data_IF_234005577957
#
_entry.id   IF_234005577957
#
_cell.length_a   1.000
_cell.length_b   1.000
_cell.length_c   1.000
_cell.angle_alpha   90.00
_cell.angle_beta   90.00
_cell.angle_gamma   90.00
#
_symmetry.space_group_name_H-M   'P 1'
#
loop_
_entity.id
_entity.type
_entity.pdbx_description
1 polymer ?
#
# COMPACT_ATOMS: atom_id res chain seq x y z
N UNK A 1 40.41 -7.55 -6.97
CA UNK A 1 40.22 -6.29 -6.01
C UNK A 1 39.41 -5.89 -7.06
N UNK A 2 38.36 -6.62 -7.12
CA UNK A 2 36.86 -5.26 -7.86
C UNK A 2 35.98 -4.75 -6.43
N UNK A 3 36.56 -3.18 -6.99
CA UNK A 3 35.13 -2.37 -6.16
C UNK A 3 33.92 -2.74 -6.48
N UNK A 4 33.36 -2.90 -5.31
CA UNK A 4 31.89 -2.50 -5.46
C UNK A 4 31.49 -1.25 -5.11
N UNK A 5 30.83 -1.00 -6.38
CA UNK A 5 30.14 0.51 -6.20
C UNK A 5 29.13 0.35 -5.29
N UNK A 6 28.25 1.43 -4.48
CA UNK A 6 27.62 0.87 -3.90
C UNK A 6 26.05 1.33 -5.00
N UNK A 7 25.40 0.91 -5.55
CA UNK A 7 24.55 0.76 -6.54
C UNK A 7 23.22 1.66 -5.53
N UNK A 8 23.91 3.51 -5.96
CA UNK A 8 22.68 4.32 -6.22
C UNK A 8 20.88 3.87 -5.84
N UNK A 9 20.25 3.52 -5.29
CA UNK A 9 18.60 3.09 -5.25
C UNK A 9 18.16 5.08 -5.88
N UNK A 10 17.93 5.23 -7.28
CA UNK A 10 17.30 6.31 -7.34
C UNK A 10 16.22 6.26 -6.55
N UNK A 11 15.75 7.10 -5.52
CA UNK A 11 14.45 7.40 -5.21
C UNK A 11 13.88 8.37 -6.43
N UNK A 12 13.30 7.96 -7.11
CA UNK A 12 12.38 9.07 -8.05
C UNK A 12 11.47 10.42 -7.17
N UNK A 13 12.02 11.29 -7.03
CA UNK A 13 11.63 12.26 -6.02
C UNK A 13 9.89 12.77 -6.83
N UNK A 14 9.19 12.44 -5.91
CA UNK A 14 7.71 12.90 -6.29
C UNK A 14 7.66 14.34 -6.13
N UNK A 15 8.71 15.31 -6.25
CA UNK A 15 8.61 16.57 -6.33
C UNK A 15 7.32 16.30 -7.60
N UNK A 16 6.56 16.73 -6.84
CA UNK A 16 4.83 17.52 -7.56
C UNK A 16 5.39 18.59 -8.47
N UNK A 17 5.74 18.31 -9.92
CA UNK A 17 5.07 19.05 -11.04
C UNK A 17 3.47 19.48 -10.80
N UNK A 18 3.09 20.39 -10.59
CA UNK A 18 1.29 20.61 -10.59
C UNK A 18 0.96 20.27 -11.70
N UNK A 19 0.41 18.73 -11.81
CA UNK A 19 -0.53 17.92 -12.86
C UNK A 19 -1.27 19.16 -13.18
N UNK A 20 -1.41 19.87 -14.54
CA UNK A 20 -2.94 20.73 -14.91
C UNK A 20 -3.64 20.05 -14.78
N UNK A 21 -4.94 20.99 -13.81
CA UNK A 21 -5.91 20.65 -13.59
C UNK A 21 -7.02 20.11 -13.89
N UNK A 22 -6.95 19.27 -15.67
CA UNK A 22 -7.66 18.64 -16.16
C UNK A 22 -7.69 17.07 -16.02
N UNK A 23 -6.79 16.91 -15.42
CA UNK A 23 -6.45 15.60 -15.30
C UNK A 23 -6.80 14.65 -14.20
N UNK A 24 -7.14 15.41 -13.25
CA UNK A 24 -7.88 15.31 -11.94
C UNK A 24 -9.64 15.32 -12.14
N UNK A 25 -9.91 15.64 -13.11
CA UNK A 25 -11.39 15.36 -13.08
C UNK A 25 -12.02 14.24 -13.90
N UNK A 26 -10.99 13.19 -13.87
CA UNK A 26 -11.27 11.53 -14.54
C UNK A 26 -11.62 11.02 -13.78
N UNK A 27 -11.31 10.90 -11.97
CA UNK A 27 -11.29 9.91 -11.26
C UNK A 27 -12.76 10.29 -10.51
N UNK A 28 -13.59 11.30 -10.83
CA UNK A 28 -15.11 11.47 -10.18
C UNK A 28 -16.33 11.49 -11.00
N UNK A 29 -15.57 10.83 -11.95
CA UNK A 29 -16.86 10.44 -13.84
C UNK A 29 -16.83 9.34 -14.15
N UNK A 30 -15.90 7.96 -13.76
CA UNK A 30 -16.47 6.98 -13.78
C UNK A 30 -18.01 6.10 -12.60
N UNK A 31 -18.75 5.82 -14.05
CA UNK A 31 -20.15 5.84 -13.47
C UNK A 31 -20.32 5.18 -12.17
N UNK A 32 -21.49 5.68 -11.56
CA UNK A 32 -22.04 4.94 -10.68
C UNK A 32 -23.13 3.46 -12.24
N UNK A 33 -21.78 2.14 -11.64
CA UNK A 33 -22.27 0.84 -12.17
C UNK A 33 -22.21 0.18 -11.11
N UNK A 34 -23.69 -0.04 -10.47
CA UNK A 34 -24.11 -0.28 -9.66
C UNK A 34 -24.43 -1.82 -9.70
N UNK A 35 -23.13 -2.75 -9.57
CA UNK A 35 -23.07 -4.02 -9.35
C UNK A 35 -22.37 -4.53 -7.99
N UNK A 36 -23.52 -4.50 -7.15
CA UNK A 36 -23.77 -5.45 -5.90
C UNK A 36 -22.72 -6.01 -5.35
N UNK A 37 -21.87 -5.00 -4.49
CA UNK A 37 -21.58 -5.99 -2.95
C UNK A 37 -21.55 -4.55 -2.29
N UNK A 38 -22.52 -4.65 -0.77
CA UNK A 38 -22.89 -3.49 -0.64
C UNK A 38 -21.16 -2.84 -0.13
N UNK A 39 -21.50 -1.39 0.04
CA UNK A 39 -20.07 -0.68 0.03
C UNK A 39 -19.80 -0.77 2.10
N UNK A 40 -19.19 -1.45 2.26
CA UNK A 40 -18.99 -1.46 3.67
C UNK A 40 -19.01 0.32 4.70
N UNK A 41 -19.83 -0.10 5.74
CA UNK A 41 -19.88 0.99 6.87
C UNK A 41 -18.75 1.51 6.83
N UNK A 42 -17.82 2.99 6.86
CA UNK A 42 -16.82 3.05 7.62
C UNK A 42 -16.61 2.21 9.25
N UNK A 43 -17.44 1.94 9.72
CA UNK A 43 -17.07 1.20 10.85
C UNK A 43 -16.45 -0.20 10.70
N UNK A 44 -17.54 -1.06 9.48
CA UNK A 44 -16.94 -2.45 9.32
C UNK A 44 -15.58 -2.30 8.51
N UNK A 45 -14.96 -0.94 7.80
CA UNK A 45 -13.82 -1.01 7.37
C UNK A 45 -12.58 -0.52 8.49
N UNK A 46 -12.83 -0.12 9.02
CA UNK A 46 -12.27 0.51 10.41
C UNK A 46 -11.76 -1.33 11.38
N UNK A 47 -12.96 -2.20 11.55
CA UNK A 47 -13.02 -3.06 11.91
C UNK A 47 -11.85 -4.34 11.10
N UNK A 48 -11.96 -3.75 9.93
CA UNK A 48 -10.77 -4.98 8.99
C UNK A 48 -9.81 -4.41 9.00
N UNK A 49 -9.76 -3.48 9.06
CA UNK A 49 -8.05 -2.61 9.34
C UNK A 49 -7.45 -3.01 10.24
N UNK A 50 -8.35 -3.32 11.68
CA UNK A 50 -8.03 -3.53 13.28
C UNK A 50 -7.55 -5.18 13.24
N UNK A 51 -8.55 -5.98 12.63
CA UNK A 51 -8.18 -7.31 12.44
C UNK A 51 -6.93 -7.54 11.61
N UNK A 52 -6.84 -6.86 10.74
CA UNK A 52 -5.13 -7.19 10.19
C UNK A 52 -4.55 -6.86 11.07
N UNK A 53 -4.28 -5.67 11.94
CA UNK A 53 -3.05 -5.05 12.28
C UNK A 53 -2.73 -6.27 13.91
N UNK A 54 -4.30 -6.32 14.15
CA UNK A 54 -4.15 -7.55 14.96
C UNK A 54 -3.50 -8.86 14.35
N UNK A 55 -3.90 -9.45 13.65
CA UNK A 55 -3.34 -10.48 12.85
C UNK A 55 -1.30 -10.40 12.86
N UNK A 56 -1.35 -8.93 12.53
CA UNK A 56 0.59 -8.77 12.32
C UNK A 56 0.78 -8.52 13.59
N UNK A 57 0.21 -7.87 14.84
CA UNK A 57 0.54 -7.78 16.05
C UNK A 57 0.83 -9.41 16.96
N UNK A 58 -0.02 -10.27 16.31
CA UNK A 58 0.29 -11.52 16.78
C UNK A 58 1.59 -12.28 16.34
N UNK A 59 1.70 -12.25 15.38
CA UNK A 59 3.39 -12.20 14.62
C UNK A 59 4.18 -11.82 15.34
N UNK A 60 4.24 -10.69 15.31
CA UNK A 60 5.45 -9.61 16.18
C UNK A 60 5.78 -9.58 17.62
N UNK A 61 4.49 -9.99 17.92
CA UNK A 61 4.73 -10.58 19.75
C UNK A 61 5.43 -12.00 20.14
N UNK A 62 5.20 -12.63 19.44
CA UNK A 62 5.94 -13.77 18.74
C UNK A 62 7.34 -14.52 18.69
N UNK A 63 8.33 -13.31 17.47
CA UNK A 63 9.18 -13.47 17.04
C UNK A 63 10.19 -13.21 17.64
N UNK A 64 11.24 -13.93 17.73
CA UNK A 64 12.37 -14.21 18.42
C UNK A 64 13.61 -12.63 18.41
N UNK A 65 14.20 -12.07 19.63
CA UNK A 65 15.07 -10.92 19.36
C UNK A 65 15.54 -10.70 18.21
N UNK A 66 16.49 -11.91 17.96
CA UNK A 66 16.96 -12.42 16.66
C UNK A 66 16.42 -11.88 15.15
N UNK A 67 14.80 -12.19 15.29
CA UNK A 67 14.40 -12.07 13.72
C UNK A 67 13.31 -10.91 13.87
N UNK A 68 14.12 -10.04 14.40
CA UNK A 68 14.01 -8.43 14.43
C UNK A 68 14.68 -8.00 13.39
N UNK A 69 15.68 -8.21 13.25
CA UNK A 69 17.01 -7.86 12.74
C UNK A 69 17.57 -8.86 11.03
N UNK A 70 16.41 -9.61 11.19
CA UNK A 70 16.02 -9.98 9.73
C UNK A 70 15.59 -9.34 8.10
N UNK A 71 16.37 -9.67 7.49
CA UNK A 71 15.86 -8.67 6.22
C UNK A 71 15.02 -9.55 5.41
N UNK A 72 13.90 -7.84 5.55
CA UNK A 72 12.80 -8.50 4.68
C UNK A 72 13.38 -8.44 2.89
N UNK A 73 12.01 -8.66 2.29
CA UNK A 73 12.34 -8.82 0.34
C UNK A 73 11.78 -7.16 0.31
N UNK A 74 11.99 -5.99 0.93
CA UNK A 74 11.83 -4.72 1.07
C UNK A 74 13.78 -4.25 1.07
N UNK A 75 14.05 -4.28 -0.06
CA UNK A 75 15.70 -3.78 -0.38
C UNK A 75 16.27 -2.74 0.65
N UNK A 76 16.91 -3.52 1.62
CA UNK A 76 17.84 -2.70 2.84
C UNK A 76 17.14 -2.28 4.13
N UNK A 77 16.00 -3.19 4.11
CA UNK A 77 15.22 -3.05 5.28
C UNK A 77 15.24 -4.10 6.38
N UNK A 78 14.79 -4.53 7.29
CA UNK A 78 14.56 -5.24 8.53
C UNK A 78 13.36 -5.22 9.05
N UNK A 79 12.41 -6.60 9.62
CA UNK A 79 11.25 -6.14 10.45
C UNK A 79 11.10 -5.22 11.15
N UNK A 80 12.15 -4.75 11.68
CA UNK A 80 11.91 -3.33 12.54
C UNK A 80 11.79 -2.22 11.72
N UNK A 81 12.51 -2.17 10.45
CA UNK A 81 12.45 -1.15 9.86
C UNK A 81 11.16 -0.86 8.97
N UNK A 82 10.42 -2.10 8.87
CA UNK A 82 9.36 -2.43 8.38
C UNK A 82 7.80 -1.72 9.68
N UNK A 83 8.51 -2.18 10.60
CA UNK A 83 7.41 -2.06 12.01
C UNK A 83 7.57 -0.16 12.09
N UNK A 84 8.77 0.19 12.05
CA UNK A 84 8.93 1.26 11.55
C UNK A 84 8.26 2.57 11.16
N UNK A 85 8.10 2.08 9.76
CA UNK A 85 7.49 2.55 8.68
C UNK A 85 5.66 2.34 8.80
N UNK A 86 5.60 1.07 9.34
CA UNK A 86 3.92 1.47 9.63
C UNK A 86 3.89 2.28 10.62
N UNK A 87 4.70 2.64 11.74
CA UNK A 87 4.63 3.47 13.13
C UNK A 87 4.30 4.63 12.63
N UNK A 88 5.20 5.20 11.69
CA UNK A 88 5.76 6.71 11.84
C UNK A 88 4.42 6.66 10.60
N UNK A 89 3.91 6.25 9.74
CA UNK A 89 2.75 6.70 8.82
C UNK A 89 0.98 6.56 9.51
N UNK A 90 0.73 5.67 10.95
CA UNK A 90 0.04 5.57 12.02
C UNK A 90 0.14 6.99 12.59
N UNK A 91 1.18 7.27 13.12
CA UNK A 91 1.09 8.41 13.72
C UNK A 91 0.65 9.95 12.82
N UNK A 92 0.88 9.59 11.39
CA UNK A 92 1.26 11.02 10.72
C UNK A 92 -0.15 10.68 10.23
N UNK A 93 -1.34 9.31 10.58
CA UNK A 93 -2.63 9.89 9.73
C UNK A 93 -3.45 9.91 11.08
N UNK A 94 -3.23 9.53 12.25
CA UNK A 94 -3.53 10.59 13.56
C UNK A 94 -3.53 11.80 13.14
N UNK A 95 -2.47 12.21 13.17
CA UNK A 95 -2.05 13.85 13.37
C UNK A 95 -3.22 14.56 11.84
N UNK A 96 -3.33 13.68 10.61
CA UNK A 96 -4.06 14.28 9.56
C UNK A 96 -5.33 14.32 9.61
N UNK A 97 -5.75 13.22 10.45
CA UNK A 97 -7.46 13.22 10.72
C UNK A 97 -7.74 14.07 11.84
N UNK A 98 -7.16 14.55 12.97
CA UNK A 98 -6.61 15.28 14.42
C UNK A 98 -7.01 16.72 14.03
N UNK A 99 -5.61 16.87 13.44
CA UNK A 99 -4.90 18.25 13.08
C UNK A 99 -4.92 18.42 12.07
N UNK A 100 -5.44 18.33 10.93
CA UNK A 100 -5.13 18.57 9.43
C UNK A 100 -4.44 19.75 9.04
N UNK A 101 -3.92 20.86 9.66
CA UNK A 101 -3.33 21.88 9.55
C UNK A 101 -1.73 21.81 10.22
N UNK A 102 -1.80 21.00 10.97
CA UNK A 102 -0.46 20.50 11.38
C UNK A 102 0.30 19.46 10.61
N UNK A 103 -0.93 18.41 10.39
CA UNK A 103 0.00 17.14 9.19
C UNK A 103 0.15 18.24 8.20
N UNK A 104 -0.18 19.25 7.33
CA UNK A 104 0.20 19.71 6.39
C UNK A 104 1.82 20.59 6.15
N UNK A 105 1.80 21.21 7.37
CA UNK A 105 3.28 21.63 7.90
C UNK A 105 3.65 20.85 7.90
N UNK A 106 3.95 19.92 8.80
CA UNK A 106 5.30 18.80 8.98
C UNK A 106 5.49 17.61 7.48
N UNK A 107 4.33 17.77 6.83
CA UNK A 107 4.40 17.06 5.29
C UNK A 107 5.48 18.12 4.76
N UNK A 108 4.92 19.49 4.24
CA UNK A 108 5.95 20.42 3.55
C UNK A 108 7.40 20.60 4.09
N UNK A 109 7.57 20.66 5.64
CA UNK A 109 8.63 20.72 6.43
C UNK A 109 9.63 19.59 5.91
N UNK A 110 8.98 18.17 5.62
CA UNK A 110 9.48 17.12 5.38
C UNK A 110 10.03 17.15 3.86
N UNK A 111 8.96 17.70 2.96
CA UNK A 111 9.32 17.62 1.43
C UNK A 111 10.92 18.70 1.16
N UNK A 112 10.67 20.13 2.11
CA UNK A 112 11.82 20.73 2.10
C UNK A 112 13.09 20.39 2.50
N UNK A 113 12.74 19.46 3.72
CA UNK A 113 14.07 18.85 4.12
C UNK A 113 14.70 17.61 3.12
N UNK A 114 13.71 16.97 2.27
CA UNK A 114 14.05 16.40 1.44
C UNK A 114 14.72 16.66 0.16
N UNK A 115 14.10 17.67 -0.63
CA UNK A 115 14.56 18.69 -1.57
C UNK A 115 15.93 18.88 -1.33
N UNK A 116 15.99 19.70 0.02
CA UNK A 116 17.86 20.13 0.61
C UNK A 116 18.59 19.08 0.12
N UNK A 117 18.69 17.91 1.17
CA UNK A 117 19.27 16.57 0.92
C UNK A 117 19.87 16.46 -0.46
N UNK A 118 18.75 16.33 -1.59
CA UNK A 118 19.30 15.88 -2.83
C UNK A 118 19.96 17.06 -3.37
N UNK A 119 19.48 17.97 -3.36
CA UNK A 119 20.36 19.04 -3.79
C UNK A 119 22.00 19.33 -3.04
N UNK A 120 21.80 18.95 -2.08
CA UNK A 120 23.37 18.81 -1.41
C UNK A 120 23.81 17.50 -1.52
N UNK A 121 23.54 17.02 -1.87
CA UNK A 121 24.17 15.15 -2.37
C UNK A 121 24.26 14.59 -0.94
N UNK A 122 23.07 14.66 0.17
CA UNK A 122 23.53 14.10 1.29
C UNK A 122 22.10 13.03 0.95
N UNK A 123 22.36 12.02 2.26
CA UNK A 123 21.43 10.98 2.24
C UNK A 123 19.77 11.90 2.50
N UNK A 124 19.10 11.11 1.75
CA UNK A 124 17.49 12.17 2.44
C UNK A 124 17.18 11.34 3.48
N UNK A 125 16.12 11.82 4.41
CA UNK A 125 15.61 11.06 5.43
C UNK A 125 15.55 9.86 5.40
N UNK A 126 15.68 9.13 6.30
CA UNK A 126 15.02 7.95 6.55
C UNK A 126 13.99 8.00 7.19
N UNK A 127 12.83 7.41 6.82
CA UNK A 127 11.65 7.54 7.23
C UNK A 127 11.13 6.01 8.01
N UNK A 128 12.53 4.92 8.10
CA UNK A 128 12.51 4.12 8.73
C UNK A 128 12.92 4.05 10.29
N UNK A 129 11.98 4.50 11.37
CA UNK A 129 12.12 5.25 12.63
C UNK A 129 12.61 3.82 13.21
N UNK A 130 12.07 2.84 12.90
CA UNK A 130 12.98 1.80 13.87
C UNK A 130 14.65 1.47 14.01
N UNK A 131 15.41 2.21 13.37
CA UNK A 131 16.87 2.59 13.62
C UNK A 131 17.06 3.64 14.41
N UNK A 132 16.16 4.14 14.66
CA UNK A 132 16.06 5.53 15.89
C UNK A 132 15.56 5.16 17.28
N UNK A 133 14.51 4.39 17.50
CA UNK A 133 14.10 4.02 18.61
C UNK A 133 15.09 2.69 19.63
N UNK A 134 15.85 2.06 18.28
CA UNK A 134 16.74 1.02 19.11
C UNK A 134 16.00 -0.56 19.68
N UNK A 135 14.98 -0.23 20.89
CA UNK A 135 13.87 -1.05 21.05
C UNK A 135 13.03 -2.09 20.35
N UNK A 136 12.75 -2.77 20.09
CA UNK A 136 11.88 -3.39 19.21
C UNK A 136 10.25 -3.82 20.03
N UNK A 137 10.37 -3.90 21.62
CA UNK A 137 9.52 -3.63 22.17
C UNK A 137 8.83 -2.75 22.50
N UNK A 138 9.49 -1.52 22.58
CA UNK A 138 8.89 -0.08 22.63
C UNK A 138 8.20 0.62 21.24
N UNK A 139 9.35 -0.04 20.26
CA UNK A 139 8.84 0.59 18.65
C UNK A 139 7.20 -0.19 18.66
N UNK A 140 6.54 -1.75 19.23
CA UNK A 140 5.87 -2.28 19.38
C UNK A 140 4.75 -1.66 19.88
N UNK A 141 5.04 -1.13 21.12
CA UNK A 141 4.21 -0.19 22.21
C UNK A 141 3.54 0.78 21.43
N UNK A 142 4.87 1.36 20.89
CA UNK A 142 4.28 2.75 20.18
C UNK A 142 3.29 2.62 18.91
N UNK A 143 3.67 1.39 18.24
CA UNK A 143 2.76 1.20 16.84
C UNK A 143 1.26 0.31 17.52
N UNK A 144 1.08 -0.07 18.94
CA UNK A 144 0.06 -0.52 19.23
C UNK A 144 -0.84 0.91 19.73
N UNK A 145 -0.09 2.12 20.28
CA UNK A 145 -1.03 3.16 20.52
C UNK A 145 -1.50 3.88 19.38
N UNK A 146 -0.11 3.99 17.83
CA UNK A 146 -1.08 4.80 17.31
C UNK A 146 -1.88 4.01 16.11
N UNK A 147 -1.71 3.27 16.13
CA UNK A 147 -3.34 2.19 15.50
C UNK A 147 -4.42 2.24 16.26
N UNK A 148 -4.80 2.25 17.55
CA UNK A 148 -5.59 2.18 18.65
C UNK A 148 -6.27 3.90 18.31
N UNK A 149 -5.29 4.53 18.48
CA UNK A 149 -5.55 6.08 18.62
C UNK A 149 -6.33 6.44 16.66
N UNK A 150 -5.95 5.34 15.66
CA UNK A 150 -6.20 6.22 14.48
C UNK A 150 -7.66 5.39 14.36
N UNK A 151 -7.70 4.36 14.80
CA UNK A 151 -8.96 3.58 14.65
C UNK A 151 -10.33 4.50 16.07
N UNK A 152 -9.57 5.01 16.83
CA UNK A 152 -10.95 6.07 17.65
C UNK A 152 -11.28 7.16 16.50
N UNK A 153 -9.77 7.87 16.03
CA UNK A 153 -10.27 9.04 15.53
C UNK A 153 -11.00 8.80 14.04
N UNK A 154 -10.72 7.58 13.30
CA UNK A 154 -11.56 7.20 11.99
C UNK A 154 -13.02 7.25 12.38
N UNK A 155 -13.36 6.22 13.88
CA UNK A 155 -15.05 5.63 14.02
C UNK A 155 -15.46 7.13 14.45
N UNK A 156 -15.14 8.10 15.17
CA UNK A 156 -15.50 9.39 15.45
C UNK A 156 -15.58 10.62 14.36
N UNK A 157 -14.55 10.07 12.98
CA UNK A 157 -14.88 11.62 12.07
C UNK A 157 -16.18 11.10 10.81
N UNK A 158 -16.37 12.40 10.26
CA UNK A 158 -17.11 12.90 9.28
C UNK A 158 -16.85 11.29 8.12
N UNK A 159 -17.97 10.71 7.86
CA UNK A 159 -17.67 9.91 7.14
C UNK A 159 -17.23 10.49 5.40
N UNK A 160 -17.50 11.85 5.29
CA UNK A 160 -17.06 12.19 4.24
C UNK A 160 -16.31 13.39 4.32
N UNK A 161 -15.33 12.85 5.14
CA UNK A 161 -14.30 13.77 5.20
C UNK A 161 -12.87 13.51 4.35
N UNK A 162 -12.48 14.32 3.72
CA UNK A 162 -11.03 14.51 3.22
C UNK A 162 -10.31 14.28 3.80
N UNK A 163 -8.83 13.29 3.77
CA UNK A 163 -7.65 13.40 4.60
C UNK A 163 -6.94 13.96 3.95
N UNK A 164 -6.19 14.43 4.10
CA UNK A 164 -4.87 14.98 3.93
C UNK A 164 -3.78 14.02 3.43
N UNK A 165 -2.88 14.17 3.04
CA UNK A 165 -1.67 13.06 2.54
C UNK A 165 -0.89 13.40 1.84
N UNK A 166 0.37 12.36 1.98
CA UNK A 166 1.62 12.96 1.37
C UNK A 166 1.41 12.48 -0.55
N UNK A 167 0.00 12.52 -0.97
CA UNK A 167 -0.35 12.85 -2.09
C UNK A 167 -1.51 13.55 -2.38
N UNK A 168 -2.43 13.11 -3.38
CA UNK A 168 -4.04 14.21 -3.14
C UNK A 168 -4.71 13.52 -1.96
N UNK A 169 -5.49 14.61 -1.62
CA UNK A 169 -6.18 14.51 -0.47
C UNK A 169 -7.30 13.13 -0.73
N UNK A 170 -8.00 12.30 -0.26
CA UNK A 170 -8.28 11.01 -0.22
C UNK A 170 -10.22 11.13 0.84
N UNK A 171 -10.45 10.13 0.09
CA UNK A 171 -11.98 10.40 1.14
C UNK A 171 -11.59 9.15 2.14
N UNK A 172 -12.08 9.41 3.60
CA UNK A 172 -11.63 8.41 4.63
C UNK A 172 -12.15 6.79 4.44
N UNK A 173 -12.80 6.67 3.75
CA UNK A 173 -12.86 5.14 3.15
C UNK A 173 -11.75 4.35 2.20
N UNK A 174 -11.38 5.35 1.48
CA UNK A 174 -10.04 5.08 0.73
C UNK A 174 -8.99 5.34 1.63
N UNK A 175 -8.76 6.31 2.64
CA UNK A 175 -7.28 6.38 3.61
C UNK A 175 -7.71 5.29 4.39
N UNK A 176 -8.65 4.59 4.94
CA UNK A 176 -8.75 3.53 5.66
C UNK A 176 -8.36 2.37 4.43
N UNK A 177 -8.75 1.64 3.46
CA UNK A 177 -8.20 0.98 1.90
C UNK A 177 -6.87 1.16 2.43
N UNK A 178 -6.35 1.89 2.00
CA UNK A 178 -4.93 2.55 2.02
C UNK A 178 -3.88 1.98 3.46
N UNK A 179 -4.28 2.46 4.42
CA UNK A 179 -3.61 1.92 5.94
C UNK A 179 -3.62 0.06 5.83
N UNK A 180 -4.76 -0.35 5.81
CA UNK A 180 -5.56 -1.77 5.68
C UNK A 180 -3.90 -2.15 4.95
N UNK A 181 -3.87 -1.58 3.42
CA UNK A 181 -3.07 -2.49 2.68
C UNK A 181 -1.71 -2.30 2.58
N UNK A 182 -1.30 -1.11 3.71
CA UNK A 182 0.15 -0.80 4.16
C UNK A 182 0.28 -2.04 5.27
N UNK A 183 -0.14 -2.19 6.16
CA UNK A 183 -0.69 -3.46 7.21
C UNK A 183 -0.01 -4.79 6.86
N UNK A 184 -0.94 -5.00 5.62
CA UNK A 184 -0.76 -6.41 4.68
C UNK A 184 0.48 -6.67 4.34
N UNK A 185 0.66 -5.47 3.42
CA UNK A 185 2.11 -5.37 2.46
C UNK A 185 3.02 -5.62 3.20
N UNK A 186 3.45 -4.73 4.57
CA UNK A 186 4.61 -5.28 4.95
C UNK A 186 4.62 -6.50 6.22
N UNK A 187 3.36 -6.62 6.14
CA UNK A 187 3.12 -7.86 6.72
C UNK A 187 3.24 -8.86 6.75
N UNK A 188 3.06 -9.30 4.99
CA UNK A 188 3.78 -10.03 4.00
C UNK A 188 5.24 -10.13 4.02
N UNK A 189 6.05 -9.15 4.04
CA UNK A 189 7.70 -8.89 3.81
C UNK A 189 7.65 -9.20 5.37
N UNK A 190 7.27 -8.68 6.31
CA UNK A 190 7.78 -9.78 7.49
C UNK A 190 7.67 -11.31 7.74
N UNK A 191 6.14 -11.44 7.36
CA UNK A 191 6.39 -13.13 7.38
C UNK A 191 7.46 -13.69 6.25
N UNK A 192 7.50 -13.26 5.28
CA UNK A 192 8.72 -13.74 4.47
C UNK A 192 9.85 -13.72 5.42
N UNK A 193 10.47 -12.80 5.61
CA UNK A 193 11.20 -12.63 6.29
C UNK A 193 11.59 -13.39 7.50
N UNK A 194 10.48 -13.98 8.40
CA UNK A 194 10.67 -14.94 9.33
C UNK A 194 10.43 -16.37 8.83
N UNK A 195 10.11 -16.94 7.76
CA UNK A 195 9.77 -17.73 7.33
C UNK A 195 8.23 -18.31 7.79
N UNK A 196 7.38 -17.29 7.92
CA UNK A 196 5.68 -17.58 8.70
C UNK A 196 4.97 -17.97 7.24
N UNK A 197 3.78 -18.65 6.99
CA UNK A 197 3.13 -18.83 5.81
C UNK A 197 2.24 -17.59 5.83
N UNK A 198 1.87 -17.16 4.59
CA UNK A 198 0.71 -16.62 4.45
C UNK A 198 -0.80 -17.16 4.52
N UNK A 199 -1.31 -16.34 5.35
CA UNK A 199 -3.25 -17.05 5.31
C UNK A 199 -3.48 -15.80 4.83
N UNK A 200 -4.64 -16.90 3.80
CA UNK A 200 -5.98 -16.13 2.85
C UNK A 200 -6.80 -15.37 3.98
N UNK A 201 -7.46 -14.16 3.78
CA UNK A 201 -8.53 -13.81 4.51
C UNK A 201 -9.44 -13.06 3.70
N UNK A 202 -10.49 -12.93 4.24
CA UNK A 202 -11.71 -11.76 3.29
C UNK A 202 -11.27 -10.49 3.33
N UNK A 203 -10.25 -10.09 4.25
CA UNK A 203 -9.72 -8.59 4.25
C UNK A 203 -9.01 -8.13 2.99
N UNK A 204 -8.33 -9.55 2.03
CA UNK A 204 -8.01 -9.17 0.86
C UNK A 204 -8.63 -8.48 -0.04
N UNK A 205 -10.07 -8.62 0.05
CA UNK A 205 -10.70 -7.46 -0.69
C UNK A 205 -10.46 -6.24 -0.97
N UNK A 206 -10.41 -5.89 0.32
CA UNK A 206 -9.89 -4.15 0.26
C UNK A 206 -8.68 -4.28 -0.53
N UNK A 207 -7.20 -5.12 -0.88
CA UNK A 207 -6.36 -5.11 -1.26
C UNK A 207 -6.43 -5.31 -2.61
N UNK A 208 -7.53 -5.93 -2.84
CA UNK A 208 -7.94 -6.35 -4.51
C UNK A 208 -8.51 -5.31 -5.18
N UNK A 209 -9.35 -4.74 -4.30
CA UNK A 209 -10.33 -3.49 -4.82
C UNK A 209 -9.52 -1.89 -5.08
N UNK A 210 -8.26 -1.86 -3.92
CA UNK A 210 -7.06 -0.52 -4.27
C UNK A 210 -6.36 -0.95 -5.30
N UNK A 211 -5.57 -2.19 -5.51
CA UNK A 211 -5.40 -2.44 -6.41
C UNK A 211 -6.04 -2.24 -8.06
N UNK A 212 -7.19 -2.93 -8.20
CA UNK A 212 -8.06 -2.66 -9.13
C UNK A 212 -8.22 -0.78 -9.66
N UNK A 213 -8.88 -0.40 -8.61
CA UNK A 213 -8.81 1.42 -8.73
C UNK A 213 -7.52 2.26 -8.69
N UNK A 214 -6.29 1.27 -8.74
CA UNK A 214 -5.10 1.83 -8.76
C UNK A 214 -4.26 2.30 -10.39
N UNK A 215 -5.59 1.00 -11.24
CA UNK A 215 -5.08 1.03 -12.60
C UNK A 215 -4.71 2.63 -13.09
N UNK A 216 -5.17 3.19 -13.16
CA UNK A 216 -4.62 5.06 -13.94
C UNK A 216 -3.29 5.29 -13.16
N UNK A 217 -3.04 4.78 -11.79
CA UNK A 217 -2.18 4.86 -11.20
C UNK A 217 -0.38 4.63 -11.74
N UNK A 218 -0.90 2.88 -11.63
CA UNK A 218 -0.04 1.84 -12.55
C UNK A 218 0.63 2.66 -13.87
N UNK A 219 -0.42 2.99 -14.51
CA UNK A 219 0.19 3.32 -16.00
C UNK A 219 0.37 4.30 -16.17
N UNK A 220 0.26 5.89 -15.05
CA UNK A 220 1.19 6.89 -15.24
C UNK A 220 2.91 6.88 -14.20
N UNK A 221 2.89 5.64 -13.12
CA UNK A 221 4.18 5.79 -12.77
C UNK A 221 5.08 5.21 -13.54
N UNK A 222 4.48 4.52 -14.60
CA UNK A 222 5.44 3.52 -15.48
C UNK A 222 5.61 4.55 -16.62
N UNK A 223 4.87 5.58 -16.53
CA UNK A 223 5.46 6.21 -18.08
C UNK A 223 4.32 5.63 -19.29
N UNK A 224 3.75 4.59 -19.08
CA UNK A 224 2.90 4.25 -20.12
C UNK A 224 1.99 4.44 -20.05
N UNK A 225 0.93 4.41 -21.87
CA UNK A 225 -0.13 5.16 -21.87
C UNK A 225 -1.04 4.04 -21.86
N UNK A 226 -2.34 4.27 -20.57
CA UNK A 226 -3.30 3.23 -20.89
C UNK A 226 -4.20 3.56 -22.21
N UNK A 227 -4.20 2.01 -22.66
CA UNK A 227 -5.45 1.83 -23.81
C UNK A 227 -6.81 2.26 -23.72
N UNK A 228 -7.29 2.34 -22.07
CA UNK A 228 -8.45 2.68 -21.89
C UNK A 228 -9.78 1.81 -21.98
N UNK A 229 -9.35 0.58 -22.56
CA UNK A 229 -10.23 -0.74 -22.53
C UNK A 229 -10.70 -1.08 -21.26
N UNK A 230 -12.03 -1.81 -21.39
CA UNK A 230 -12.31 -2.18 -19.93
C UNK A 230 -11.37 -3.27 -20.02
N UNK A 231 -11.35 -3.43 -18.53
CA UNK A 231 -10.74 -4.65 -17.79
C UNK A 231 -12.19 -5.45 -16.69
N UNK A 232 -12.02 -6.49 -16.78
CA UNK A 232 -12.89 -7.21 -15.26
C UNK A 232 -11.72 -7.63 -14.75
N UNK A 233 -12.04 -7.72 -13.35
CA UNK A 233 -11.23 -8.45 -12.25
C UNK A 233 -12.18 -9.72 -11.46
N UNK A 234 -11.50 -10.96 -11.93
CA UNK A 234 -12.54 -12.07 -11.51
C UNK A 234 -11.20 -12.50 -10.06
N UNK A 235 -12.07 -12.69 -9.00
CA UNK A 235 -10.97 -13.10 -7.71
C UNK A 235 -11.58 -14.33 -6.45
N UNK A 236 -11.53 -15.17 -6.76
CA UNK A 236 -11.92 -16.32 -6.01
C UNK A 236 -11.74 -15.99 -4.34
N UNK A 237 -12.48 -16.12 -3.81
CA UNK A 237 -12.72 -15.71 -2.28
C UNK A 237 -12.07 -16.41 -1.55
N UNK A 238 -11.31 -16.56 -0.51
CA UNK A 238 -10.58 -18.00 0.65
C UNK A 238 -12.02 -18.37 1.16
N UNK A 239 -13.33 -18.03 1.07
CA UNK A 239 -14.10 -18.64 1.54
C UNK A 239 -15.13 -18.73 0.16
N UNK A 240 -15.07 -19.17 -0.66
CA UNK A 240 -15.18 -19.84 -2.16
C UNK A 240 -16.42 -18.83 -3.06
N UNK A 241 -16.62 -17.84 -2.45
CA UNK A 241 -17.29 -16.66 -3.03
C UNK A 241 -15.88 -16.22 -4.17
N UNK A 242 -16.92 -15.49 -5.22
CA UNK A 242 -16.47 -14.79 -6.20
C UNK A 242 -16.64 -13.34 -6.16
N UNK A 243 -15.35 -12.51 -5.85
CA UNK A 243 -15.61 -11.15 -6.32
C UNK A 243 -15.33 -10.46 -7.52
N UNK A 244 -15.92 -9.73 -7.92
CA UNK A 244 -15.67 -8.56 -9.11
C UNK A 244 -15.76 -7.35 -9.20
N UNK A 245 -14.96 -6.69 -9.89
CA UNK A 245 -14.90 -5.14 -10.29
C UNK A 245 -14.56 -5.34 -11.88
N UNK A 246 -15.33 -4.29 -12.57
CA UNK A 246 -15.53 -3.39 -13.69
C UNK A 246 -16.59 -4.55 -14.24
N UNK A 247 -16.82 -3.97 -15.74
CA UNK A 247 -17.94 -4.74 -16.40
C UNK A 247 -17.87 -5.67 -16.80
N UNK A 248 -19.42 -6.62 -16.79
CA UNK A 248 -19.34 -7.81 -17.05
C UNK A 248 -19.27 -8.74 -18.55
N UNK A 249 -19.06 -7.57 -19.17
CA UNK A 249 -19.05 -7.67 -20.61
C UNK A 249 -17.68 -7.49 -21.16
N UNK A 250 -16.59 -7.26 -20.44
CA UNK A 250 -15.13 -6.72 -20.56
C UNK A 250 -14.30 -7.74 -21.29
N UNK A 251 -13.85 -7.73 -22.37
CA UNK A 251 -12.89 -8.95 -23.14
C UNK A 251 -11.77 -8.84 -22.26
N UNK A 252 -11.29 -7.98 -21.53
CA UNK A 252 -10.20 -8.28 -20.61
C UNK A 252 -10.26 -8.40 -19.62
N UNK A 253 -9.63 -9.64 -19.09
CA UNK A 253 -9.80 -9.85 -18.08
C UNK A 253 -8.61 -10.39 -17.45
N UNK A 254 -8.51 -10.28 -15.88
CA UNK A 254 -7.45 -10.73 -14.92
C UNK A 254 -8.34 -11.42 -13.56
N UNK A 255 -7.45 -12.89 -13.45
CA UNK A 255 -8.79 -13.36 -12.52
C UNK A 255 -7.63 -14.24 -11.93
N UNK A 256 -7.60 -14.65 -10.63
CA UNK A 256 -6.90 -15.51 -9.62
C UNK A 256 -7.63 -15.91 -8.23
N UNK A 257 -6.92 -16.72 -7.36
CA UNK A 257 -6.88 -16.33 -6.01
C UNK A 257 -6.45 -15.06 -5.47
N UNK A 258 -7.23 -14.73 -4.57
CA UNK A 258 -7.22 -13.32 -4.17
C UNK A 258 -6.15 -13.34 -3.32
N UNK A 259 -5.75 -13.94 -2.80
CA UNK A 259 -4.24 -13.48 -1.98
C UNK A 259 -3.17 -13.81 -3.26
N UNK A 260 -3.06 -14.44 -4.52
CA UNK A 260 -2.07 -14.00 -5.57
C UNK A 260 -2.45 -12.80 -6.13
N UNK A 261 -3.72 -12.39 -5.96
CA UNK A 261 -3.83 -11.24 -6.79
C UNK A 261 -3.61 -9.67 -6.06
N UNK A 262 -3.24 -9.80 -4.76
CA UNK A 262 -3.13 -8.79 -3.71
C UNK A 262 -1.71 -9.08 -3.85
N UNK A 263 -0.78 -9.97 -4.00
CA UNK A 263 0.51 -9.90 -3.98
C UNK A 263 1.11 -9.48 -5.19
N UNK A 264 0.26 -9.79 -6.57
CA UNK A 264 0.92 -9.16 -7.93
C UNK A 264 0.48 -7.58 -7.42
N UNK A 265 -0.62 -7.38 -6.92
CA UNK A 265 -1.18 -5.70 -7.37
C UNK A 265 -0.22 -5.07 -5.73
N UNK A 266 0.10 -5.28 -4.93
CA UNK A 266 1.12 -4.83 -4.21
C UNK A 266 2.53 -5.29 -4.22
N UNK A 267 3.13 -6.04 -5.65
CA UNK A 267 4.19 -6.25 -5.77
C UNK A 267 5.35 -7.04 -4.92
N UNK A 268 3.95 -7.54 -3.96
CA UNK A 268 5.12 -8.97 -3.24
C UNK A 268 5.45 -9.90 -4.02
N UNK A 269 4.95 -10.10 -4.96
CA UNK A 269 5.25 -11.87 -5.74
C UNK A 269 5.20 -11.11 -7.27
N UNK A 270 6.07 -11.96 -7.92
CA UNK A 270 6.08 -11.37 -9.32
C UNK A 270 4.78 -12.73 -10.41
N UNK A 271 4.27 -11.74 -10.94
CA UNK A 271 2.70 -12.92 -11.80
C UNK A 271 3.57 -14.33 -11.84
N UNK A 272 4.41 -14.33 -12.59
CA UNK A 272 5.05 -15.98 -12.80
C UNK A 272 4.80 -16.55 -11.50
N UNK A 273 4.70 -16.45 -10.21
CA UNK A 273 4.88 -16.74 -9.25
C UNK A 273 3.86 -17.33 -8.46
N UNK A 274 2.77 -17.13 -9.51
CA UNK A 274 1.23 -16.81 -8.45
C UNK A 274 0.34 -17.77 -9.68
N UNK A 275 -0.81 -17.68 -9.41
CA UNK A 275 -1.76 -18.71 -10.00
C UNK A 275 -2.62 -17.39 -10.99
N UNK A 276 -2.38 -16.54 -10.47
CA UNK A 276 -3.04 -14.84 -11.85
C UNK A 276 -3.02 -15.50 -13.11
N UNK A 277 -4.09 -15.10 -14.20
CA UNK A 277 -4.36 -15.36 -15.42
C UNK A 277 -5.02 -14.10 -15.56
N UNK A 278 -4.30 -13.87 -17.16
CA UNK A 278 -4.85 -12.47 -18.11
C UNK A 278 -5.73 -13.24 -19.35
N UNK A 279 -6.73 -12.74 -19.31
CA UNK A 279 -7.20 -12.64 -21.08
C UNK A 279 -7.10 -11.05 -21.60
N UNK A 280 -6.60 -11.46 -22.75
CA UNK A 280 -6.77 -10.03 -23.60
C UNK A 280 -5.62 -9.29 -23.49
N UNK A 281 -5.13 -8.00 -23.93
CA UNK A 281 -3.83 -7.42 -24.57
C UNK A 281 -3.99 -6.29 -23.42
N UNK A 282 -5.35 -5.57 -23.06
CA UNK A 282 -4.89 -4.17 -22.27
C UNK A 282 -4.71 -5.28 -20.88
N UNK A 283 -5.53 -6.31 -20.03
CA UNK A 283 -5.03 -6.88 -19.00
C UNK A 283 -3.70 -7.41 -18.96
N UNK A 284 -3.34 -7.93 -19.69
CA UNK A 284 -1.63 -8.36 -19.65
C UNK A 284 -1.13 -7.38 -19.66
N UNK A 285 -1.02 -6.22 -20.40
CA UNK A 285 -0.48 -5.09 -20.07
C UNK A 285 -0.31 -4.35 -18.69
N UNK A 286 -1.39 -4.29 -18.61
CA UNK A 286 -1.68 -3.75 -17.04
C UNK A 286 -1.09 -4.60 -15.76
N UNK A 287 -1.83 -5.98 -15.88
CA UNK A 287 -0.89 -6.74 -15.06
C UNK A 287 0.73 -6.57 -14.75
N UNK A 288 1.31 -6.22 -15.84
CA UNK A 288 2.33 -6.35 -16.16
C UNK A 288 3.21 -5.03 -15.35
N UNK A 289 2.49 -4.22 -14.92
CA UNK A 289 2.80 -2.74 -14.50
C UNK A 289 2.00 -2.72 -13.25
N UNK A 290 1.17 -3.29 -12.68
CA UNK A 290 0.48 -3.36 -11.72
C UNK A 290 0.81 -3.07 -10.10
N UNK A 291 0.33 -1.44 -9.74
CA UNK A 291 0.87 -1.15 -8.52
C UNK A 291 -0.16 -0.75 -7.75
N UNK A 292 -0.66 -0.86 -6.41
CA UNK A 292 -1.35 -0.27 -5.69
C UNK A 292 -0.82 0.60 -4.46
N UNK A 293 0.55 0.69 -4.64
CA UNK A 293 1.28 1.76 -3.69
C UNK A 293 2.27 2.90 -4.01
N UNK A 294 2.52 3.70 -3.67
CA UNK A 294 2.81 4.97 -3.76
C UNK A 294 4.61 4.60 -3.84
N UNK A 295 5.44 5.28 -4.52
CA UNK A 295 6.83 5.01 -4.86
C UNK A 295 7.16 4.10 -5.96
N UNK A 296 8.55 3.50 -5.87
CA UNK A 296 9.41 2.80 -7.45
C UNK A 296 8.74 1.46 -7.12
N UNK A 297 8.45 0.87 -8.33
CA UNK A 297 8.23 -0.50 -8.77
C UNK A 297 9.12 -1.14 -7.91
N UNK A 298 8.82 -2.22 -7.50
CA UNK A 298 9.73 -3.30 -6.30
C UNK A 298 10.37 -4.53 -7.08
N UNK A 299 8.94 -5.07 -7.97
CA UNK A 299 8.95 -6.67 -8.73
C UNK A 299 9.47 -6.18 -10.22
N UNK A 300 11.09 -6.43 -10.20
CA UNK A 300 10.76 -6.60 -11.85
C UNK A 300 11.79 -8.10 -12.29
N UNK A 301 11.78 -8.58 -11.33
CA UNK A 301 12.68 -10.47 -11.05
C UNK A 301 11.47 -11.01 -10.82
N UNK A 302 11.11 -11.90 -12.15
CA UNK A 302 10.67 -13.42 -11.83
C UNK A 302 10.74 -13.99 -11.17
N UNK A 303 12.06 -13.96 -10.25
CA UNK A 303 12.60 -15.15 -9.39
C UNK A 303 11.95 -14.60 -7.68
N UNK A 304 11.03 -13.42 -7.61
CA UNK A 304 10.35 -13.11 -6.18
C UNK A 304 9.22 -13.50 -6.19
#
# INVERSE_FOLDING_TARGET
>A
MLQDEPRQVKFVTLAAQPAEPETLGVVEKMGDDRMHSPSRSPSELVADLEGEQASLDTLLSAIKPQDWSRPTPAVGWDVRDSLSHLCFFEEAAVTSLLEPERFVAQRDELYASMASSLQSGSATPDLALGRQIGDPVALLERWRTARASYATAAASADPKVRVEWYGPSMSLASFTTARLMEAWAHGVDMKDAVGVALVASRRLRHICHIGFSARAYSFASHGVDDPGDPVRLVVDSPDGDVWTWGPSDATDVISGPALDVALVFTQRRHRSRTLVRTQGPTAELWLSIAQAFAGPGTVTDPQR
#
